data_IF_032057012601
#
_entry.id   IF_032057012601
#
_cell.length_a   1.000
_cell.length_b   1.000
_cell.length_c   1.000
_cell.angle_alpha   90.00
_cell.angle_beta   90.00
_cell.angle_gamma   90.00
#
_symmetry.space_group_name_H-M   'P 1'
#
loop_
_entity.id
_entity.type
_entity.pdbx_description
1 polymer ?
#
# COMPACT_ATOMS: atom_id res chain seq x y z
N UNK A 1 65.08 38.37 -38.14
CA UNK A 1 64.28 39.37 -36.69
C UNK A 1 62.95 38.99 -36.45
N UNK A 2 63.02 38.70 -34.98
CA UNK A 2 62.29 39.40 -34.08
C UNK A 2 60.92 39.40 -34.34
N UNK A 3 59.64 39.26 -33.79
CA UNK A 3 59.53 39.43 -31.68
C UNK A 3 58.39 38.24 -32.16
N UNK A 4 58.43 37.64 -31.02
CA UNK A 4 57.71 37.23 -29.91
C UNK A 4 56.78 37.67 -29.66
N UNK A 5 55.42 37.47 -29.67
CA UNK A 5 53.89 37.87 -28.89
C UNK A 5 53.78 37.05 -27.70
N UNK A 6 53.78 37.20 -27.17
CA UNK A 6 53.31 36.19 -25.55
C UNK A 6 51.96 36.22 -25.85
N UNK A 7 51.09 35.44 -25.72
CA UNK A 7 49.55 35.82 -24.92
C UNK A 7 49.61 35.49 -23.78
N UNK A 8 49.29 36.05 -22.74
CA UNK A 8 49.34 36.38 -21.03
C UNK A 8 47.47 35.57 -21.04
N UNK A 9 47.82 34.67 -20.60
CA UNK A 9 46.57 34.41 -20.08
C UNK A 9 46.06 35.13 -18.59
N UNK A 10 44.72 35.12 -18.66
CA UNK A 10 43.76 35.76 -17.40
C UNK A 10 43.17 34.95 -17.20
N UNK A 11 43.23 34.24 -16.19
CA UNK A 11 42.09 33.44 -15.59
C UNK A 11 41.40 34.40 -14.55
N UNK A 12 40.18 34.40 -15.03
CA UNK A 12 38.93 35.14 -13.83
C UNK A 12 38.34 34.25 -13.25
N UNK A 13 38.83 33.86 -12.12
CA UNK A 13 38.53 32.98 -11.33
C UNK A 13 37.46 33.85 -10.39
N UNK A 14 36.29 33.11 -11.01
CA UNK A 14 35.15 33.48 -10.34
C UNK A 14 34.63 33.06 -9.02
N UNK A 15 34.72 33.76 -8.06
CA UNK A 15 34.21 33.70 -6.85
C UNK A 15 33.40 33.45 -6.57
N UNK A 16 32.31 32.19 -6.99
CA UNK A 16 30.71 31.91 -6.48
C UNK A 16 30.99 32.17 -4.98
N UNK A 17 30.24 33.18 -4.67
CA UNK A 17 29.49 33.27 -2.85
C UNK A 17 28.55 32.02 -3.29
N UNK A 18 28.79 31.09 -2.40
CA UNK A 18 27.62 30.26 -2.06
C UNK A 18 27.50 30.98 -0.57
N UNK A 19 26.13 32.22 -1.35
CA UNK A 19 25.03 32.50 0.20
C UNK A 19 24.63 31.08 0.87
N UNK A 20 25.25 30.66 1.74
CA UNK A 20 24.57 29.25 2.74
C UNK A 20 23.55 30.20 3.18
N UNK A 21 22.15 30.32 2.66
CA UNK A 21 21.08 30.70 3.18
C UNK A 21 20.37 29.59 4.36
N UNK A 22 21.28 30.12 6.04
CA UNK A 22 20.66 29.64 6.84
C UNK A 22 19.68 30.02 7.06
N UNK A 23 18.43 28.79 6.56
CA UNK A 23 17.25 28.63 6.58
C UNK A 23 16.97 27.98 8.58
N UNK A 24 17.25 27.80 8.92
CA UNK A 24 16.85 27.56 10.46
C UNK A 24 16.06 27.24 11.74
N UNK A 25 14.25 27.16 10.69
CA UNK A 25 12.97 27.48 11.33
C UNK A 25 12.34 26.57 10.35
N UNK A 26 12.44 25.21 10.60
CA UNK A 26 11.15 24.15 10.46
C UNK A 26 11.46 22.51 10.67
N UNK A 27 12.77 22.37 11.14
CA UNK A 27 13.08 20.73 11.60
C UNK A 27 12.59 20.47 13.03
N UNK A 28 10.94 20.16 12.81
CA UNK A 28 10.74 18.73 13.81
C UNK A 28 8.92 18.37 13.66
N UNK A 29 8.44 19.07 13.15
CA UNK A 29 6.81 18.82 12.95
C UNK A 29 6.20 17.56 12.36
N UNK A 30 7.49 17.17 10.97
CA UNK A 30 7.13 16.07 9.93
C UNK A 30 7.27 14.90 10.57
N UNK A 31 8.12 14.59 11.96
CA UNK A 31 8.74 13.04 12.35
C UNK A 31 7.77 12.59 12.96
N UNK A 32 6.64 13.62 13.71
CA UNK A 32 6.34 13.04 14.59
C UNK A 32 4.98 12.06 14.52
N UNK A 33 4.99 10.25 15.07
CA UNK A 33 4.16 9.75 14.56
C UNK A 33 2.95 9.78 14.35
N UNK A 34 1.79 9.41 13.13
CA UNK A 34 0.30 9.31 13.00
C UNK A 34 -0.09 8.45 13.91
N UNK A 35 -1.25 9.25 15.11
CA UNK A 35 -2.21 8.60 15.62
C UNK A 35 -2.84 7.85 15.04
N UNK A 36 -3.36 6.86 15.32
CA UNK A 36 -4.30 6.38 14.85
C UNK A 36 -5.63 5.50 16.10
N UNK A 37 -6.19 5.44 16.26
CA UNK A 37 -7.43 4.93 16.83
C UNK A 37 -7.56 3.53 17.12
N UNK A 38 -6.54 2.57 18.13
CA UNK A 38 -6.64 1.33 18.54
C UNK A 38 -7.62 0.52 18.16
N UNK A 39 -9.12 1.29 17.80
CA UNK A 39 -10.27 0.38 17.50
C UNK A 39 -10.34 -0.19 16.15
N UNK A 40 -9.10 0.55 15.14
CA UNK A 40 -8.93 -0.18 13.60
C UNK A 40 -8.47 -1.20 13.95
N UNK A 41 -8.30 -2.00 15.04
CA UNK A 41 -7.77 -3.37 14.92
C UNK A 41 -8.44 -4.23 15.91
N UNK A 42 -9.44 -3.85 15.80
CA UNK A 42 -10.88 -4.40 16.23
C UNK A 42 -11.74 -5.08 14.97
N UNK A 43 -11.50 -5.61 14.30
CA UNK A 43 -11.94 -6.18 12.36
C UNK A 43 -13.03 -7.09 13.17
N UNK A 44 -12.77 -8.16 14.54
CA UNK A 44 -13.94 -8.69 14.49
C UNK A 44 -15.51 -8.48 14.91
N UNK A 45 -15.62 -7.22 15.20
CA UNK A 45 -16.59 -6.35 14.98
C UNK A 45 -16.97 -5.70 13.63
N UNK A 46 -16.48 -5.85 12.85
CA UNK A 46 -16.90 -5.59 11.55
C UNK A 46 -17.48 -6.86 10.77
N UNK A 47 -18.62 -6.56 9.95
CA UNK A 47 -19.15 -7.36 9.23
C UNK A 47 -18.29 -7.89 8.19
N UNK A 48 -17.90 -8.93 7.77
CA UNK A 48 -17.53 -9.78 6.34
C UNK A 48 -18.68 -9.45 5.34
N UNK A 49 -18.00 -8.96 4.30
CA UNK A 49 -18.78 -8.94 3.02
C UNK A 49 -18.02 -9.52 2.54
N UNK A 50 -18.81 -10.69 1.46
CA UNK A 50 -18.53 -11.15 0.39
C UNK A 50 -18.18 -10.04 -0.89
N UNK A 51 -17.12 -10.29 -1.80
CA UNK A 51 -17.04 -9.43 -2.59
C UNK A 51 -17.10 -10.72 -4.07
N UNK A 52 -18.43 -10.95 -4.88
CA UNK A 52 -18.42 -11.97 -5.19
C UNK A 52 -18.92 -11.48 -6.94
N UNK A 53 -18.36 -11.56 -8.03
CA UNK A 53 -19.15 -11.16 -9.34
C UNK A 53 -18.77 -11.82 -10.44
N UNK A 54 -19.46 -11.95 -11.52
CA UNK A 54 -19.51 -12.54 -13.08
C UNK A 54 -18.34 -12.11 -13.75
N UNK A 55 -17.68 -10.85 -13.89
CA UNK A 55 -16.31 -10.32 -14.19
C UNK A 55 -15.69 -10.63 -13.98
N UNK A 56 -14.17 -10.46 -14.86
CA UNK A 56 -13.04 -10.32 -14.63
C UNK A 56 -13.28 -9.78 -13.39
N UNK A 57 -12.00 -10.14 -12.26
CA UNK A 57 -11.39 -9.01 -11.08
C UNK A 57 -12.77 -8.53 -10.54
N UNK A 58 -13.53 -9.46 -10.03
CA UNK A 58 -14.95 -8.92 -9.28
C UNK A 58 -14.60 -9.80 -7.94
N UNK A 59 -14.06 -10.65 -8.09
CA UNK A 59 -13.86 -11.85 -7.09
C UNK A 59 -12.55 -12.08 -6.19
N UNK A 60 -12.50 -11.50 -5.00
CA UNK A 60 -11.94 -11.17 -3.90
C UNK A 60 -12.57 -11.28 -2.28
N UNK A 61 -11.45 -11.47 -1.21
CA UNK A 61 -11.60 -11.86 -0.48
C UNK A 61 -10.63 -11.04 0.60
N UNK A 62 -11.44 -9.71 1.58
CA UNK A 62 -10.95 -9.20 2.15
C UNK A 62 -10.93 -8.93 3.82
N UNK A 63 -10.10 -8.81 4.94
CA UNK A 63 -10.07 -8.32 5.94
C UNK A 63 -10.80 -6.78 5.89
N UNK A 64 -12.06 -6.98 6.66
CA UNK A 64 -12.92 -5.81 6.60
C UNK A 64 -12.26 -4.57 7.78
N UNK A 65 -11.94 -3.49 7.56
CA UNK A 65 -11.54 -2.51 8.81
C UNK A 65 -12.37 -1.32 9.14
N UNK A 66 -13.32 -0.91 9.95
CA UNK A 66 -13.95 0.29 9.90
C UNK A 66 -13.67 1.04 9.78
N UNK A 67 -14.34 1.93 8.36
CA UNK A 67 -13.38 2.77 7.80
C UNK A 67 -13.70 4.62 8.81
N UNK A 68 -14.46 4.20 9.73
CA UNK A 68 -14.28 5.60 10.87
C UNK A 68 -12.97 6.30 11.35
N UNK A 69 -12.42 4.43 11.27
CA UNK A 69 -11.17 4.76 12.13
C UNK A 69 -9.65 5.26 11.26
N UNK A 70 -10.11 4.92 9.83
CA UNK A 70 -9.12 5.53 8.74
C UNK A 70 -9.55 6.29 8.38
N UNK A 71 -10.46 7.07 8.53
CA UNK A 71 -11.22 8.56 8.03
C UNK A 71 -10.22 9.64 8.12
N UNK A 72 -9.99 9.47 9.89
CA UNK A 72 -8.82 10.60 10.29
C UNK A 72 -7.43 10.94 9.53
N UNK A 73 -7.14 9.60 9.34
CA UNK A 73 -5.79 9.51 8.79
C UNK A 73 -5.81 9.77 7.00
N UNK A 74 -6.54 9.57 6.81
CA UNK A 74 -7.00 9.69 5.50
C UNK A 74 -6.75 11.36 5.19
N UNK A 75 -8.09 11.91 6.02
CA UNK A 75 -8.20 13.73 5.89
C UNK A 75 -6.97 14.53 6.94
N UNK A 76 -5.67 13.96 7.31
CA UNK A 76 -4.77 14.40 7.75
C UNK A 76 -3.50 14.25 6.46
N UNK A 77 -3.21 13.04 6.12
CA UNK A 77 -2.44 13.09 4.71
C UNK A 77 -2.81 13.47 3.59
N UNK A 78 -4.47 14.05 2.85
CA UNK A 78 -4.61 14.30 2.17
C UNK A 78 -4.48 16.03 2.17
N UNK A 79 -4.65 16.81 3.86
CA UNK A 79 -4.39 17.82 3.63
C UNK A 79 -3.06 18.15 3.91
N UNK A 80 -1.92 17.08 4.44
CA UNK A 80 -0.49 17.23 4.56
C UNK A 80 -0.01 17.65 2.62
N UNK A 81 0.60 19.04 2.53
CA UNK A 81 0.98 19.64 1.91
C UNK A 81 2.56 19.12 1.10
N UNK A 82 2.76 17.77 2.01
CA UNK A 82 4.28 17.50 1.54
C UNK A 82 3.84 15.75 1.52
N UNK A 83 2.11 15.40 1.14
CA UNK A 83 1.75 13.94 1.36
C UNK A 83 0.90 14.02 0.14
N UNK A 84 -0.34 14.60 0.39
CA UNK A 84 -1.73 14.49 -0.29
C UNK A 84 -1.88 16.25 -1.24
N UNK A 85 -1.69 16.46 -0.53
CA UNK A 85 -2.18 18.44 -1.19
C UNK A 85 -3.50 18.52 -1.44
N UNK A 86 -4.60 18.34 -0.91
CA UNK A 86 -5.85 17.75 -1.16
C UNK A 86 -6.29 17.45 -2.74
N UNK A 87 -5.46 16.57 -3.08
CA UNK A 87 -5.55 15.85 -4.38
C UNK A 87 -5.91 14.16 -4.13
N UNK A 88 -5.97 13.48 -3.55
CA UNK A 88 -6.15 12.27 -3.07
C UNK A 88 -7.73 12.08 -2.64
N UNK A 89 -8.04 10.87 -2.98
CA UNK A 89 -10.00 10.71 -3.27
C UNK A 89 -9.81 9.04 -2.10
N UNK A 90 -10.93 8.84 -1.43
CA UNK A 90 -10.84 7.69 -0.87
C UNK A 90 -12.55 6.86 -1.54
N UNK A 91 -11.88 5.26 -1.61
CA UNK A 91 -13.60 4.61 -1.54
C UNK A 91 -14.75 4.50 -0.76
N UNK A 92 -14.19 5.09 0.56
CA UNK A 92 -15.36 5.15 1.64
C UNK A 92 -15.38 3.97 2.44
N UNK A 93 -14.29 3.18 1.84
CA UNK A 93 -14.19 1.84 2.71
C UNK A 93 -12.80 1.40 3.28
N UNK A 94 -12.40 0.48 4.07
CA UNK A 94 -11.00 0.17 4.50
C UNK A 94 -11.24 -1.31 4.64
N UNK A 95 -9.80 -2.42 4.14
CA UNK A 95 -9.51 -3.16 4.20
C UNK A 95 -8.37 -3.77 4.39
N UNK A 96 -7.71 -4.70 4.34
CA UNK A 96 -6.85 -5.70 4.17
C UNK A 96 -7.42 -6.69 2.82
N UNK A 97 -7.16 -6.57 1.42
CA UNK A 97 -6.84 -7.65 0.54
C UNK A 97 -6.23 -9.03 1.08
N UNK A 98 -6.83 -10.12 1.29
CA UNK A 98 -6.23 -11.03 1.69
C UNK A 98 -6.17 -12.35 0.55
N UNK A 99 -6.75 -12.53 -0.68
CA UNK A 99 -6.78 -12.67 -1.92
C UNK A 99 -7.11 -12.01 -2.51
N UNK A 100 -6.17 -11.68 -3.63
CA UNK A 100 -6.49 -10.46 -4.94
C UNK A 100 -7.33 -11.60 -5.65
N UNK A 101 -7.76 -9.94 -6.76
CA UNK A 101 -8.52 -10.57 -7.60
C UNK A 101 -8.01 -11.48 -8.55
N UNK A 102 -6.84 -10.75 -8.97
CA UNK A 102 -5.70 -11.46 -9.82
C UNK A 102 -5.27 -13.20 -9.46
N UNK A 103 -4.40 -13.02 -8.52
CA UNK A 103 -4.73 -14.26 -7.50
C UNK A 103 -5.92 -15.53 -7.89
N UNK A 104 -6.99 -14.75 -7.64
CA UNK A 104 -8.40 -15.49 -7.50
C UNK A 104 -8.61 -15.56 -9.15
N UNK A 105 -8.77 -14.89 -9.80
CA UNK A 105 -8.84 -15.22 -11.73
C UNK A 105 -8.11 -16.31 -12.19
N UNK A 106 -6.59 -15.84 -12.29
CA UNK A 106 -5.27 -16.76 -12.28
C UNK A 106 -5.35 -17.40 -12.39
N UNK A 107 -5.18 -17.73 -10.96
CA UNK A 107 -4.86 -19.34 -10.17
C UNK A 107 -5.47 -20.16 -9.80
N UNK A 108 -6.88 -19.46 -8.66
CA UNK A 108 -7.49 -20.85 -7.84
C UNK A 108 -8.50 -20.65 -8.75
N UNK A 109 -9.28 -20.42 -9.37
CA UNK A 109 -10.40 -20.39 -10.45
C UNK A 109 -9.97 -21.51 -11.57
N UNK A 110 -8.90 -21.28 -11.84
CA UNK A 110 -8.31 -22.22 -13.11
C UNK A 110 -8.50 -23.77 -12.45
N UNK A 111 -7.93 -23.60 -11.32
CA UNK A 111 -7.94 -25.06 -10.62
C UNK A 111 -9.42 -25.49 -10.33
N UNK A 112 -10.59 -24.94 -10.15
CA UNK A 112 -11.51 -25.18 -10.15
C UNK A 112 -12.20 -24.65 -8.84
N UNK A 113 -11.54 -23.88 -7.60
CA UNK A 113 -11.45 -23.32 -6.66
C UNK A 113 -12.81 -21.98 -6.88
N UNK A 114 -13.92 -22.37 -6.00
CA UNK A 114 -14.82 -21.17 -6.35
C UNK A 114 -14.87 -20.23 -5.04
N UNK A 115 -15.44 -18.88 -5.79
CA UNK A 115 -15.15 -17.34 -4.46
C UNK A 115 -16.08 -18.26 -3.29
N UNK A 116 -17.13 -18.87 -3.70
CA UNK A 116 -17.84 -19.23 -2.72
C UNK A 116 -17.39 -20.03 -1.50
N UNK A 117 -16.47 -21.59 -1.59
CA UNK A 117 -15.43 -21.84 -0.91
C UNK A 117 -14.78 -20.90 0.15
N UNK A 118 -14.19 -20.21 -0.86
CA UNK A 118 -12.94 -19.00 -0.11
C UNK A 118 -13.92 -18.10 1.15
N UNK A 119 -14.92 -17.56 0.70
CA UNK A 119 -16.24 -16.90 1.62
C UNK A 119 -17.06 -17.62 2.87
N UNK A 120 -17.13 -18.98 2.14
CA UNK A 120 -17.58 -19.88 3.20
C UNK A 120 -16.57 -19.99 4.48
N UNK A 121 -15.19 -20.19 3.88
CA UNK A 121 -14.17 -20.46 4.94
C UNK A 121 -13.81 -19.04 5.78
N UNK A 122 -13.77 -18.09 5.20
CA UNK A 122 -13.91 -16.55 5.67
C UNK A 122 -15.05 -16.64 6.63
N UNK A 123 -16.18 -16.47 6.34
CA UNK A 123 -17.47 -16.22 7.40
C UNK A 123 -17.53 -17.06 8.42
N UNK A 124 -16.72 -18.39 8.45
CA UNK A 124 -17.38 -19.47 9.11
C UNK A 124 -16.78 -18.42 10.95
N UNK A 125 -18.10 -19.13 12.09
CA UNK A 125 -17.56 -18.38 12.91
C UNK A 125 -16.96 -17.02 13.07
N UNK A 126 -16.82 -16.54 11.67
CA UNK A 126 -16.66 -15.11 11.55
C UNK A 126 -14.51 -14.97 11.80
N UNK A 127 -14.41 -16.34 10.90
CA UNK A 127 -12.63 -16.84 11.00
C UNK A 127 -11.84 -15.38 10.56
N UNK A 128 -12.59 -14.78 9.21
CA UNK A 128 -11.54 -14.01 8.56
C UNK A 128 -11.19 -12.23 9.76
N UNK A 129 -12.59 -12.17 9.85
CA UNK A 129 -12.48 -10.81 10.69
C UNK A 129 -11.93 -10.92 11.86
N UNK A 130 -11.67 -12.38 12.47
CA UNK A 130 -11.24 -12.48 14.04
C UNK A 130 -9.37 -12.43 13.86
N UNK A 131 -8.77 -12.54 12.67
CA UNK A 131 -7.69 -11.90 12.69
C UNK A 131 -7.08 -11.04 13.07
N UNK A 132 -6.01 -10.99 13.82
CA UNK A 132 -4.97 -10.23 14.54
C UNK A 132 -4.14 -9.87 13.27
N UNK A 133 -3.86 -8.72 13.65
CA UNK A 133 -2.46 -7.79 12.58
C UNK A 133 -2.53 -6.33 13.32
N UNK A 134 -1.27 -6.01 12.81
CA UNK A 134 -0.69 -4.71 13.62
C UNK A 134 -0.22 -3.73 12.08
N UNK A 135 -0.27 -2.63 12.00
CA UNK A 135 0.29 -1.43 11.34
C UNK A 135 1.91 -1.03 11.41
N UNK A 136 2.66 -0.95 10.76
CA UNK A 136 3.69 -0.80 10.08
C UNK A 136 3.73 0.34 10.60
N UNK A 137 3.40 0.99 9.27
CA UNK A 137 3.95 2.56 9.17
C UNK A 137 2.33 3.08 8.00
N UNK A 138 2.59 4.72 7.72
CA UNK A 138 2.26 5.28 7.10
C UNK A 138 2.87 5.30 5.85
N UNK A 139 2.34 4.36 4.50
CA UNK A 139 2.67 3.89 3.32
C UNK A 139 2.70 5.09 2.17
N UNK A 140 3.80 5.39 1.50
CA UNK A 140 3.22 6.21 0.08
C UNK A 140 4.27 5.36 -1.18
N UNK A 141 3.36 4.90 -2.15
CA UNK A 141 3.95 4.78 -3.69
C UNK A 141 3.61 6.04 -4.63
N UNK A 142 4.37 6.23 -5.67
CA UNK A 142 4.10 6.98 -6.49
C UNK A 142 4.56 6.18 -7.60
N UNK A 143 3.90 7.08 -8.88
CA UNK A 143 4.39 6.17 -10.48
C UNK A 143 3.69 7.07 -11.59
N UNK A 144 4.99 7.41 -12.45
CA UNK A 144 4.30 7.69 -13.51
C UNK A 144 3.81 6.79 -14.49
N UNK A 145 2.86 6.92 -14.87
CA UNK A 145 2.25 5.69 -15.44
C UNK A 145 2.75 5.82 -17.26
N UNK A 146 3.24 4.70 -17.49
CA UNK A 146 3.83 4.50 -19.12
C UNK A 146 3.27 4.56 -20.10
N UNK A 147 2.11 4.66 -20.36
CA UNK A 147 1.28 4.86 -21.41
C UNK A 147 0.38 6.08 -21.73
N UNK A 148 0.56 6.91 -20.33
CA UNK A 148 -0.22 8.08 -20.43
C UNK A 148 0.97 9.45 -19.52
N UNK A 149 2.06 9.06 -19.36
CA UNK A 149 2.78 9.71 -18.63
C UNK A 149 1.86 10.42 -17.27
N UNK A 150 0.83 10.08 -16.41
CA UNK A 150 0.03 10.46 -15.71
C UNK A 150 0.41 10.12 -14.28
N UNK A 151 0.69 11.20 -13.40
CA UNK A 151 1.22 11.19 -12.24
C UNK A 151 0.22 10.37 -11.44
N UNK A 152 0.34 9.08 -10.49
CA UNK A 152 -0.18 8.18 -9.65
C UNK A 152 0.32 8.29 -8.45
N UNK A 153 -0.27 8.46 -7.24
CA UNK A 153 -0.34 8.48 -5.84
C UNK A 153 -0.76 7.42 -5.40
N UNK A 154 -0.60 5.85 -4.46
CA UNK A 154 -1.67 5.46 -3.23
C UNK A 154 -0.90 5.66 -2.26
N UNK A 155 -1.83 5.94 -0.74
CA UNK A 155 -1.39 6.22 0.15
C UNK A 155 -1.88 4.42 1.13
N UNK A 156 -1.32 4.36 2.10
CA UNK A 156 -1.31 3.01 2.52
C UNK A 156 -1.51 2.85 3.90
N UNK A 157 -1.90 2.10 4.69
CA UNK A 157 -1.24 1.46 6.14
C UNK A 157 0.06 0.06 5.54
N UNK A 158 0.84 0.23 6.11
CA UNK A 158 1.54 -0.91 5.90
C UNK A 158 0.86 -2.29 6.85
N UNK A 159 0.89 -3.27 6.46
CA UNK A 159 0.34 -3.69 7.70
C UNK A 159 1.57 -4.85 8.24
N UNK A 160 1.98 -5.17 9.50
CA UNK A 160 3.30 -5.61 9.61
C UNK A 160 2.63 -7.52 9.06
N UNK A 161 3.73 -8.53 8.92
CA UNK A 161 3.33 -9.97 8.64
C UNK A 161 2.37 -10.55 9.78
N UNK A 162 1.00 -10.84 9.56
CA UNK A 162 0.43 -11.62 10.27
C UNK A 162 0.34 -12.97 10.35
N UNK A 163 0.09 -13.75 11.00
CA UNK A 163 0.45 -14.83 11.45
C UNK A 163 -1.19 -15.45 10.69
N UNK A 164 -2.07 -15.17 11.51
CA UNK A 164 -3.60 -15.20 11.25
C UNK A 164 -3.86 -15.13 9.45
N UNK A 165 -3.14 -14.42 8.71
CA UNK A 165 -3.55 -13.95 7.41
C UNK A 165 -2.86 -14.61 6.66
N UNK A 166 -1.57 -15.06 7.26
CA UNK A 166 -1.57 -16.38 6.38
C UNK A 166 -1.92 -17.53 6.47
N UNK A 167 -2.19 -17.95 8.04
CA UNK A 167 -3.12 -19.06 8.19
C UNK A 167 -4.34 -19.57 7.34
N UNK A 168 -4.94 -18.23 7.03
CA UNK A 168 -6.07 -18.23 6.17
C UNK A 168 -5.28 -18.25 4.90
N UNK A 169 -4.82 -17.64 4.00
CA UNK A 169 -4.17 -18.09 2.82
C UNK A 169 -3.73 -19.57 2.42
N UNK A 170 -3.33 -20.38 3.80
CA UNK A 170 -2.60 -21.68 3.93
C UNK A 170 -3.73 -22.50 3.75
N UNK A 171 -5.19 -22.10 4.16
CA UNK A 171 -6.10 -22.93 4.32
C UNK A 171 -6.53 -22.94 2.58
N UNK A 172 -6.60 -21.75 2.13
CA UNK A 172 -7.29 -21.49 0.49
C UNK A 172 -6.25 -22.52 0.08
N UNK A 173 -4.85 -21.98 0.27
CA UNK A 173 -3.63 -23.38 -0.18
C UNK A 173 -3.95 -24.66 -0.42
N UNK A 174 -4.40 -25.14 1.00
CA UNK A 174 -5.09 -26.63 1.04
C UNK A 174 -6.64 -26.63 -0.22
N UNK A 175 -7.61 -26.25 -0.33
CA UNK A 175 -8.36 -26.42 -1.06
C UNK A 175 -7.94 -26.24 -2.64
N UNK A 176 -6.91 -25.28 -2.57
CA UNK A 176 -6.51 -25.29 -3.86
C UNK A 176 -5.50 -26.49 -4.64
N UNK A 177 -4.67 -26.72 -3.60
CA UNK A 177 -3.66 -28.19 -4.00
C UNK A 177 -4.66 -29.02 -4.07
N UNK A 178 -5.79 -29.75 -3.14
CA UNK A 178 -6.97 -30.54 -2.69
C UNK A 178 -7.57 -31.19 -4.27
N UNK A 179 -7.85 -29.50 -5.27
CA UNK A 179 -8.21 -29.75 -6.54
C UNK A 179 -7.20 -29.80 -7.70
N UNK A 180 -6.01 -30.02 -7.17
CA UNK A 180 -5.15 -30.15 -8.51
C UNK A 180 -4.72 -29.25 -9.21
N UNK A 181 -4.58 -27.74 -7.99
CA UNK A 181 -3.75 -26.61 -8.53
C UNK A 181 -2.58 -26.90 -8.14
N UNK A 182 -1.72 -26.21 -8.83
CA UNK A 182 0.07 -26.55 -9.16
C UNK A 182 0.49 -25.84 -7.73
N UNK A 183 0.72 -26.48 -7.12
CA UNK A 183 1.79 -25.24 -5.51
C UNK A 183 2.65 -24.33 -6.10
N UNK A 184 3.25 -24.34 -7.07
CA UNK A 184 4.12 -23.69 -7.54
C UNK A 184 3.76 -22.27 -7.77
N UNK A 185 2.22 -21.88 -8.05
CA UNK A 185 1.67 -20.89 -8.69
C UNK A 185 0.81 -20.32 -7.50
N UNK A 186 0.48 -20.30 -6.24
CA UNK A 186 -0.02 -20.04 -5.33
C UNK A 186 0.79 -20.19 -3.92
N UNK A 187 1.69 -18.72 -3.62
CA UNK A 187 2.19 -18.90 -2.21
C UNK A 187 1.45 -18.26 -1.17
N UNK A 188 1.23 -18.74 -0.32
CA UNK A 188 0.19 -17.73 1.24
C UNK A 188 1.39 -17.21 1.39
N UNK A 189 2.55 -17.41 1.00
CA UNK A 189 3.48 -16.02 1.87
C UNK A 189 4.18 -14.77 1.10
N UNK A 190 3.66 -15.29 -0.57
CA UNK A 190 3.91 -13.71 -1.36
C UNK A 190 2.58 -12.86 -1.34
N UNK A 191 2.51 -12.30 -0.08
CA UNK A 191 1.41 -11.67 0.00
C UNK A 191 2.03 -9.87 1.14
N UNK A 192 1.66 -9.15 0.46
CA UNK A 192 1.44 -7.09 0.79
C UNK A 192 0.67 -6.72 1.71
N UNK A 193 0.18 -7.44 3.07
CA UNK A 193 -0.52 -6.65 3.86
C UNK A 193 -0.89 -5.23 3.67
N UNK A 194 -1.59 -4.27 3.25
CA UNK A 194 -1.78 -2.84 3.21
C UNK A 194 -3.26 -2.61 3.41
N UNK A 195 -3.28 -1.45 3.78
CA UNK A 195 -5.14 -0.98 3.73
C UNK A 195 -5.01 0.32 3.11
N UNK A 196 -5.45 0.21 2.15
CA UNK A 196 -5.61 1.60 1.23
C UNK A 196 -6.19 2.49 1.66
N UNK A 197 -5.87 3.86 2.38
CA UNK A 197 -6.42 4.68 2.31
C UNK A 197 -6.86 6.06 1.98
N UNK A 198 -6.32 5.84 0.28
CA UNK A 198 -6.11 7.18 -0.39
C UNK A 198 -6.10 7.04 -1.54
N UNK A 199 -5.85 7.89 -3.04
CA UNK A 199 -5.05 7.79 -4.05
C UNK A 199 -5.40 8.97 -4.65
N UNK A 200 -4.67 9.12 -5.56
CA UNK A 200 -4.77 10.14 -7.19
C UNK A 200 -4.92 9.45 -8.43
N UNK A 201 -5.87 9.49 -8.67
CA UNK A 201 -6.60 8.66 -9.96
C UNK A 201 -7.26 7.93 -9.73
N UNK A 202 -6.27 6.85 -9.74
CA UNK A 202 -6.75 5.13 -8.93
C UNK A 202 -5.47 4.62 -7.98
N UNK A 203 -6.07 3.14 -7.26
CA UNK A 203 -5.31 2.57 -6.50
C UNK A 203 -4.18 2.47 -7.89
N UNK A 204 -2.79 2.01 -7.17
CA UNK A 204 -1.96 1.20 -8.24
C UNK A 204 -1.37 0.36 -7.13
N UNK A 205 -0.64 -0.84 -8.00
CA UNK A 205 -0.58 -2.47 -7.94
C UNK A 205 0.73 -3.00 -7.87
N UNK A 206 0.94 -4.00 -8.02
CA UNK A 206 2.36 -4.42 -7.75
C UNK A 206 2.93 -4.62 -9.26
N UNK A 207 1.80 -4.75 -10.38
CA UNK A 207 1.59 -4.97 -12.16
C UNK A 207 2.13 -3.17 -12.03
N UNK A 208 2.02 -1.88 -11.29
CA UNK A 208 2.27 -0.84 -11.76
C UNK A 208 3.89 -0.66 -11.78
N UNK A 209 4.91 -1.73 -11.13
CA UNK A 209 5.80 -1.94 -11.03
C UNK A 209 5.95 -1.05 -9.16
N UNK A 210 5.53 -1.16 -8.58
CA UNK A 210 5.58 -0.49 -6.87
C UNK A 210 5.03 -1.80 -6.06
N UNK A 211 5.63 -1.47 -4.79
CA UNK A 211 5.48 -2.71 -4.21
C UNK A 211 5.46 -1.98 -2.51
N UNK A 212 4.35 -2.07 -2.40
CA UNK A 212 3.89 -1.91 -0.91
C UNK A 212 4.07 -2.45 0.13
N UNK A 213 5.23 -2.87 0.95
CA UNK A 213 6.44 -3.28 1.96
C UNK A 213 6.80 -1.79 2.73
N UNK A 214 7.82 -2.41 3.49
CA UNK A 214 8.43 -1.29 4.12
C UNK A 214 9.19 -0.70 3.55
N UNK A 215 9.73 -0.47 1.80
CA UNK A 215 10.22 -0.10 1.54
C UNK A 215 9.28 1.65 1.29
N UNK A 216 7.75 1.39 1.23
CA UNK A 216 7.03 2.07 0.86
C UNK A 216 6.56 3.15 1.87
N UNK A 217 7.03 3.17 3.53
CA UNK A 217 7.26 3.74 4.28
C UNK A 217 8.04 5.30 4.40
N UNK A 218 6.83 6.01 4.85
CA UNK A 218 6.86 7.39 4.73
C UNK A 218 6.77 8.23 6.28
N UNK A 219 5.98 7.46 7.52
CA UNK A 219 5.66 8.08 8.82
C UNK A 219 5.48 6.76 9.31
N UNK A 220 5.35 7.13 10.70
CA UNK A 220 5.30 5.95 11.83
C UNK A 220 3.73 6.26 12.35
N UNK A 221 3.53 5.39 12.53
CA UNK A 221 2.09 5.01 12.98
C UNK A 221 1.84 4.11 14.54
N UNK A 222 1.34 5.26 15.35
CA UNK A 222 1.10 5.09 16.59
C UNK A 222 -0.48 4.71 17.48
N UNK A 223 -0.32 3.73 17.24
CA UNK A 223 -2.12 3.12 17.86
C UNK A 223 -1.92 3.71 19.19
N UNK A 224 -2.85 4.39 19.15
CA UNK A 224 -3.24 5.04 21.00
C UNK A 224 -4.65 4.78 21.40
#
# INVERSE_FOLDING_TARGET
MKIAATLLATLALAASSVLAANTNTNKNNNNKPIRINKKVLQTSKVPFIPHSGTTLFSNWVGLNVDFKYVKPIFNLANTTASIGNGTLVSRGEAHITVILPTEFDTILQPAGVTIKEINDLASRKNRLQKSKFAIECLGRVQVVTKNDGVFQQSLQLIVKRSRDLIKFREDVFKIYVKKGGNPALFDPENFMPHITIGFRGRDIHAEDGVFKRKNACIRRIASV
#
